data_IF_986963727854
#
_entry.id   IF_986963727854
#
_cell.length_a   1.000
_cell.length_b   1.000
_cell.length_c   1.000
_cell.angle_alpha   90.00
_cell.angle_beta   90.00
_cell.angle_gamma   90.00
#
_symmetry.space_group_name_H-M   'P 1'
#
loop_
_entity.id
_entity.type
_entity.pdbx_description
1 polymer ?
#
# COMPACT_ATOMS: atom_id res chain seq x y z
N UNK A 1 30.61 33.16 9.07
CA UNK A 1 29.18 31.91 8.78
C UNK A 1 28.60 32.06 10.41
N UNK A 2 27.94 32.96 10.22
CA UNK A 2 27.63 32.61 11.73
C UNK A 2 25.88 31.73 11.56
N UNK A 3 26.40 30.43 12.94
CA UNK A 3 25.45 29.48 12.41
C UNK A 3 24.22 30.39 13.80
N UNK A 4 23.35 30.74 13.11
CA UNK A 4 21.74 30.73 13.62
C UNK A 4 21.36 29.70 14.57
N UNK A 5 21.90 29.36 15.55
CA UNK A 5 21.35 28.47 16.76
C UNK A 5 20.09 29.13 16.61
N UNK A 6 19.15 28.34 16.17
CA UNK A 6 17.21 28.44 16.60
C UNK A 6 17.18 28.64 18.11
N UNK A 7 16.45 28.94 18.32
CA UNK A 7 16.25 28.66 20.60
C UNK A 7 15.41 27.93 19.91
N UNK A 8 15.33 26.46 20.55
CA UNK A 8 14.49 25.32 20.95
C UNK A 8 13.77 25.53 22.12
N UNK A 9 13.34 27.17 22.01
CA UNK A 9 12.77 27.34 23.70
C UNK A 9 11.50 28.00 23.65
N UNK A 10 11.01 28.14 22.52
CA UNK A 10 9.38 28.71 22.22
C UNK A 10 8.70 28.25 21.12
N UNK A 11 8.03 26.66 21.16
CA UNK A 11 6.86 26.26 20.56
C UNK A 11 6.28 25.82 21.66
N UNK A 12 5.63 26.59 21.74
CA UNK A 12 3.99 26.53 23.09
C UNK A 12 3.03 26.43 21.23
N UNK A 13 3.61 24.92 20.86
CA UNK A 13 2.61 24.05 20.11
C UNK A 13 1.40 24.28 20.63
N UNK A 14 0.41 25.25 20.00
CA UNK A 14 -0.94 25.12 20.39
C UNK A 14 -1.29 23.79 20.67
N UNK A 15 -2.50 23.01 21.66
CA UNK A 15 -2.83 22.22 21.87
C UNK A 15 -3.91 21.84 20.15
N UNK A 16 -4.29 22.83 19.74
CA UNK A 16 -5.23 22.93 18.35
C UNK A 16 -4.64 22.35 17.96
N UNK A 17 -3.42 23.34 17.01
CA UNK A 17 -2.22 22.28 15.88
C UNK A 17 -1.58 21.72 16.09
N UNK A 18 -1.64 21.18 17.38
CA UNK A 18 -0.86 19.77 17.13
C UNK A 18 -2.23 18.68 17.01
N UNK A 19 -3.52 19.09 17.18
CA UNK A 19 -4.80 17.98 16.93
C UNK A 19 -4.76 18.21 15.29
N UNK A 20 -4.86 19.30 14.76
CA UNK A 20 -5.12 19.61 13.84
C UNK A 20 -3.93 18.72 12.63
N UNK A 21 -2.89 18.89 13.17
CA UNK A 21 -1.60 18.06 12.19
C UNK A 21 -1.87 16.56 12.27
N UNK A 22 -2.33 16.05 13.79
CA UNK A 22 -2.36 14.69 14.00
C UNK A 22 -3.61 14.09 13.12
N UNK A 23 -4.85 15.12 12.81
CA UNK A 23 -5.86 15.47 12.34
C UNK A 23 -5.43 14.84 10.28
N UNK A 24 -4.92 16.04 10.11
CA UNK A 24 -4.00 15.81 8.96
C UNK A 24 -3.70 14.77 8.28
N UNK A 25 -2.48 13.97 9.50
CA UNK A 25 -1.53 12.66 9.31
C UNK A 25 -2.61 11.30 9.19
N UNK A 26 -3.20 11.13 9.84
CA UNK A 26 -4.46 10.49 10.13
C UNK A 26 -5.15 10.36 8.41
N UNK A 27 -5.77 11.20 8.15
CA UNK A 27 -6.29 11.38 6.20
C UNK A 27 -5.18 11.24 5.66
N UNK A 28 -3.60 11.50 5.69
CA UNK A 28 -2.93 11.70 4.77
C UNK A 28 -2.29 9.45 5.01
N UNK A 29 -2.63 9.09 5.93
CA UNK A 29 -2.38 7.61 6.21
C UNK A 29 -3.57 7.12 5.16
N UNK A 30 -4.54 7.14 5.65
CA UNK A 30 -5.65 6.54 5.19
C UNK A 30 -5.35 6.55 3.59
N UNK A 31 -5.76 7.98 2.94
CA UNK A 31 -5.61 8.13 1.55
C UNK A 31 -4.07 7.65 1.00
N UNK A 32 -3.31 7.03 1.49
CA UNK A 32 -1.77 6.60 1.21
C UNK A 32 -2.08 5.01 0.83
N UNK A 33 -2.87 4.62 1.68
CA UNK A 33 -3.38 3.20 2.00
C UNK A 33 -4.49 2.79 1.21
N UNK A 34 -5.42 3.56 0.91
CA UNK A 34 -6.28 3.66 -0.01
C UNK A 34 -5.73 3.67 -1.68
N UNK A 35 -5.09 4.92 -1.70
CA UNK A 35 -4.09 4.92 -3.01
C UNK A 35 -3.26 3.56 -3.27
N UNK A 36 -2.77 3.16 -2.30
CA UNK A 36 -1.94 1.89 -3.19
C UNK A 36 -2.58 0.67 -3.15
N UNK A 37 -3.68 0.02 -2.86
CA UNK A 37 -5.11 -0.78 -3.15
C UNK A 37 -5.49 -0.63 -4.46
N UNK A 38 -5.87 0.56 -4.33
CA UNK A 38 -6.64 0.90 -5.57
C UNK A 38 -5.55 0.95 -7.06
N UNK A 39 -4.47 1.39 -6.75
CA UNK A 39 -3.74 1.41 -7.64
C UNK A 39 -3.47 -0.34 -8.08
N UNK A 40 -3.09 -1.06 -7.19
CA UNK A 40 -2.75 -2.90 -7.68
C UNK A 40 -3.97 -2.98 -8.06
N UNK A 41 -5.40 -2.56 -8.13
CA UNK A 41 -6.44 -2.81 -8.71
C UNK A 41 -6.77 -2.56 -10.11
N UNK A 42 -6.50 -1.06 -10.26
CA UNK A 42 -6.30 -0.87 -11.47
C UNK A 42 -4.98 -1.46 -12.65
N UNK A 43 -4.26 -1.58 -11.89
CA UNK A 43 -3.00 -2.61 -12.81
C UNK A 43 -3.32 -3.81 -13.23
N UNK A 44 -3.73 -4.53 -12.32
CA UNK A 44 -4.21 -6.11 -12.49
C UNK A 44 -5.70 -5.80 -13.64
N UNK A 45 -6.46 -4.96 -13.63
CA UNK A 45 -7.51 -5.32 -14.42
C UNK A 45 -7.44 -4.38 -15.84
N UNK A 46 -5.80 -3.84 -15.72
CA UNK A 46 -5.76 -3.38 -17.49
C UNK A 46 -4.84 -4.49 -17.90
N UNK A 47 -5.17 -4.17 -19.18
CA UNK A 47 -4.37 -5.13 -20.29
C UNK A 47 -2.95 -4.67 -20.09
N UNK A 48 -2.24 -3.71 -20.71
CA UNK A 48 -1.29 -2.71 -21.13
C UNK A 48 -0.84 -1.76 -19.47
N UNK A 49 -0.02 -2.39 -18.72
CA UNK A 49 0.40 -1.71 -17.18
C UNK A 49 0.84 -0.10 -17.67
N UNK A 50 1.67 0.08 -18.58
CA UNK A 50 2.17 1.47 -18.96
C UNK A 50 0.98 2.57 -19.33
N UNK A 51 0.23 1.64 -20.06
CA UNK A 51 -1.07 2.93 -20.11
C UNK A 51 -1.73 3.30 -19.29
N UNK A 52 -2.21 1.94 -17.74
CA UNK A 52 -2.62 2.27 -16.36
C UNK A 52 -2.07 3.49 -16.15
N UNK A 53 -0.32 3.45 -16.06
CA UNK A 53 0.40 4.39 -15.28
C UNK A 53 0.34 5.42 -15.97
N UNK A 54 -0.11 5.57 -17.55
CA UNK A 54 0.11 7.26 -18.29
C UNK A 54 -1.14 7.33 -17.69
N UNK A 55 -2.28 7.07 -17.89
CA UNK A 55 -3.40 7.59 -17.12
C UNK A 55 -3.87 8.45 -15.94
N UNK A 56 -3.14 7.30 -14.69
CA UNK A 56 -3.17 7.52 -13.25
C UNK A 56 -1.73 8.71 -12.94
N UNK A 57 -0.77 9.02 -13.82
CA UNK A 57 0.07 9.93 -13.76
C UNK A 57 -0.51 11.14 -14.37
N UNK A 58 -1.19 10.97 -15.69
CA UNK A 58 -1.59 12.48 -16.11
C UNK A 58 -2.40 12.72 -15.19
N UNK A 59 -4.01 12.27 -14.82
CA UNK A 59 -4.62 13.14 -13.52
C UNK A 59 -3.51 13.52 -12.05
N UNK A 60 -2.63 12.56 -12.12
CA UNK A 60 -1.48 13.33 -11.06
C UNK A 60 -1.19 14.37 -11.49
N UNK A 61 -0.86 14.60 -12.31
CA UNK A 61 -0.19 15.93 -12.68
C UNK A 61 -1.19 17.12 -13.17
N UNK A 62 -2.72 16.84 -13.80
CA UNK A 62 -3.57 17.61 -13.36
C UNK A 62 -4.20 17.76 -11.58
N UNK A 63 -4.10 16.93 -10.94
CA UNK A 63 -4.17 17.61 -9.73
C UNK A 63 -2.92 18.67 -9.16
N UNK A 64 -1.81 18.08 -9.54
CA UNK A 64 -0.90 18.72 -8.65
C UNK A 64 -0.91 20.48 -9.57
N UNK A 65 -1.58 20.53 -10.55
CA UNK A 65 -2.06 21.60 -11.18
C UNK A 65 -2.85 22.64 -10.94
N UNK A 66 -4.07 21.78 -10.65
CA UNK A 66 -5.22 22.47 -9.68
C UNK A 66 -4.78 22.87 -7.77
N UNK A 67 -3.53 22.20 -7.72
CA UNK A 67 -3.37 22.30 -6.39
C UNK A 67 -2.15 23.72 -6.12
N UNK A 68 -1.81 23.59 -7.61
CA UNK A 68 -0.36 25.21 -7.49
C UNK A 68 -1.58 26.25 -7.76
N UNK A 69 -2.80 25.96 -8.73
CA UNK A 69 -3.59 27.51 -8.87
C UNK A 69 -4.44 27.62 -7.68
N UNK A 70 -4.66 26.57 -6.73
CA UNK A 70 -5.79 27.05 -5.49
C UNK A 70 -4.47 27.66 -4.50
N UNK A 71 -3.45 26.95 -4.15
CA UNK A 71 -2.69 27.96 -3.00
C UNK A 71 -1.90 29.27 -3.68
N UNK A 72 -1.98 29.32 -5.16
CA UNK A 72 -1.92 31.35 -5.89
C UNK A 72 -3.02 31.60 -5.61
N UNK A 73 -4.14 31.51 -5.94
CA UNK A 73 -5.70 31.84 -5.14
C UNK A 73 -5.51 32.48 -3.32
N UNK A 74 -4.96 31.59 -3.34
CA UNK A 74 -4.94 31.63 -1.70
C UNK A 74 -4.22 32.52 -0.76
N UNK A 75 -3.28 32.79 -1.64
CA UNK A 75 -2.09 33.50 -1.33
C UNK A 75 -2.13 35.03 -2.01
N UNK A 76 -2.89 35.41 -2.81
CA UNK A 76 -2.87 36.67 -3.86
C UNK A 76 -4.10 37.31 -3.93
N UNK A 77 -5.06 37.54 -2.73
CA UNK A 77 -5.59 38.77 -3.09
C UNK A 77 -5.03 40.38 -3.09
N UNK A 78 -3.63 39.84 -2.89
CA UNK A 78 -2.95 41.07 -2.46
C UNK A 78 -2.23 41.67 -4.35
N UNK A 79 -2.37 40.97 -5.14
CA UNK A 79 -1.90 41.62 -6.35
C UNK A 79 -3.25 41.01 -7.32
N UNK A 80 -3.52 41.12 -7.83
CA UNK A 80 -4.99 41.17 -8.91
C UNK A 80 -4.24 41.19 -10.10
N UNK A 81 -4.19 40.18 -10.79
CA UNK A 81 -3.67 39.98 -12.24
C UNK A 81 -2.99 38.76 -12.66
N UNK A 82 -3.98 37.58 -13.77
CA UNK A 82 -4.12 36.39 -13.73
C UNK A 82 -2.90 35.23 -13.79
N UNK A 83 -3.34 34.28 -13.61
CA UNK A 83 -2.29 33.45 -13.49
C UNK A 83 -1.10 32.91 -14.85
N UNK A 84 -0.24 33.94 -14.01
CA UNK A 84 1.07 34.46 -15.39
C UNK A 84 2.11 32.76 -14.51
N UNK A 85 2.33 32.48 -16.20
CA UNK A 85 3.68 31.67 -16.69
C UNK A 85 4.94 31.65 -16.06
N UNK A 86 4.92 33.03 -15.17
CA UNK A 86 5.92 33.73 -14.35
C UNK A 86 6.01 33.23 -13.15
N UNK A 87 4.94 33.05 -12.07
CA UNK A 87 5.01 32.23 -11.00
C UNK A 87 5.34 30.40 -11.20
N UNK A 88 4.96 29.75 -12.08
CA UNK A 88 5.70 28.84 -12.87
C UNK A 88 6.96 29.20 -12.65
N UNK A 89 7.56 29.60 -13.62
CA UNK A 89 8.94 30.20 -13.96
C UNK A 89 10.03 30.71 -12.06
N UNK A 90 9.01 30.83 -11.60
CA UNK A 90 9.71 31.14 -9.84
C UNK A 90 9.82 29.91 -9.34
N UNK A 91 9.22 28.80 -9.80
CA UNK A 91 9.27 27.14 -8.95
C UNK A 91 10.79 27.05 -9.69
N UNK A 92 11.37 27.00 -10.63
CA UNK A 92 12.28 26.63 -10.99
C UNK A 92 13.39 27.33 -10.78
N UNK A 93 12.89 28.37 -10.24
CA UNK A 93 14.61 29.37 -9.90
C UNK A 93 15.11 28.70 -8.68
N UNK A 94 16.85 28.27 -8.97
CA UNK A 94 17.35 27.38 -7.96
C UNK A 94 17.59 26.49 -9.07
N UNK A 95 16.47 25.77 -9.73
CA UNK A 95 17.37 24.48 -10.74
C UNK A 95 18.36 24.76 -11.69
N UNK A 96 18.82 26.14 -12.15
CA UNK A 96 19.67 25.99 -13.06
C UNK A 96 20.85 26.16 -12.44
N UNK A 97 21.53 26.47 -10.97
CA UNK A 97 22.63 26.46 -10.19
C UNK A 97 23.20 25.37 -9.72
N UNK A 98 22.39 23.75 -9.72
CA UNK A 98 23.21 22.29 -9.13
C UNK A 98 22.21 22.08 -10.17
N UNK A 99 23.16 20.01 -10.53
CA UNK A 99 22.75 19.11 -11.13
C UNK A 99 21.92 18.65 -10.44
N UNK A 100 22.00 18.78 -8.83
CA UNK A 100 21.36 17.65 -7.92
C UNK A 100 20.27 17.62 -7.93
N UNK A 101 18.90 18.79 -8.31
CA UNK A 101 17.50 18.22 -7.78
C UNK A 101 16.85 17.73 -9.19
N UNK A 102 17.79 17.79 -10.10
CA UNK A 102 17.27 16.94 -11.70
C UNK A 102 17.57 15.39 -11.86
N UNK A 103 18.74 15.24 -10.50
CA UNK A 103 19.12 13.74 -10.39
C UNK A 103 17.97 13.10 -9.28
N UNK A 104 17.58 13.96 -8.09
CA UNK A 104 16.30 13.58 -7.54
C UNK A 104 14.72 13.53 -8.08
N UNK A 105 14.84 14.32 -8.98
CA UNK A 105 13.50 13.99 -9.51
C UNK A 105 13.59 12.85 -10.69
N UNK A 106 14.78 12.78 -11.37
CA UNK A 106 15.07 11.50 -12.39
C UNK A 106 14.92 10.20 -11.28
N UNK A 107 15.52 10.17 -9.95
CA UNK A 107 15.82 9.08 -9.26
C UNK A 107 13.72 8.78 -8.93
N UNK A 108 13.43 9.72 -8.45
CA UNK A 108 11.91 9.51 -7.59
C UNK A 108 11.00 9.30 -9.02
N UNK A 109 11.40 9.94 -10.22
CA UNK A 109 10.41 9.29 -11.58
C UNK A 109 10.89 7.59 -11.61
N UNK A 110 11.70 7.13 -11.77
CA UNK A 110 12.31 6.24 -11.61
C UNK A 110 11.72 4.81 -10.77
N UNK A 111 11.76 5.47 -9.25
CA UNK A 111 10.49 4.68 -8.43
C UNK A 111 9.66 4.60 -8.46
N UNK A 112 8.86 5.78 -8.59
CA UNK A 112 7.63 5.60 -9.35
C UNK A 112 7.32 4.49 -10.21
N UNK A 113 8.04 4.35 -11.13
CA UNK A 113 7.78 3.65 -12.36
C UNK A 113 8.17 2.06 -11.50
N UNK A 114 9.21 1.70 -11.03
CA UNK A 114 9.77 0.41 -10.16
C UNK A 114 8.47 0.25 -9.83
N UNK A 115 7.87 0.99 -9.06
CA UNK A 115 6.95 0.69 -8.39
C UNK A 115 5.37 -0.25 -8.87
N UNK A 116 5.18 0.74 -10.42
CA UNK A 116 4.29 0.23 -11.34
C UNK A 116 4.57 -0.93 -11.62
N UNK A 117 6.14 -1.67 -11.98
CA UNK A 117 5.75 -2.65 -12.13
C UNK A 117 5.77 -3.63 -11.35
N UNK A 118 6.45 -3.73 -9.87
CA UNK A 118 6.10 -3.94 -8.86
C UNK A 118 4.70 -4.59 -8.45
N UNK A 119 3.59 -4.00 -9.09
CA UNK A 119 2.35 -4.18 -8.76
C UNK A 119 1.71 -4.93 -9.80
N UNK A 120 2.74 -5.36 -11.12
CA UNK A 120 2.40 -6.80 -11.30
C UNK A 120 2.52 -7.57 -10.80
N UNK A 121 3.68 -8.13 -10.27
CA UNK A 121 3.96 -9.37 -9.55
C UNK A 121 3.72 -9.40 -7.74
N UNK A 122 3.36 -8.30 -7.03
CA UNK A 122 2.85 -8.15 -5.88
C UNK A 122 1.91 -7.35 -5.38
N UNK A 123 1.88 -7.88 -4.13
CA UNK A 123 0.55 -7.24 -3.63
C UNK A 123 1.08 -5.83 -3.44
N UNK A 124 0.11 -4.71 -2.83
CA UNK A 124 0.23 -3.38 -1.93
C UNK A 124 0.52 -4.00 -0.64
N UNK A 125 0.62 -4.88 0.63
CA UNK A 125 1.54 -5.63 0.92
C UNK A 125 2.69 -5.97 1.09
N UNK A 126 3.14 -6.10 0.15
CA UNK A 126 4.87 -6.61 -0.33
C UNK A 126 5.46 -5.30 -0.49
N UNK A 127 4.69 -4.54 -1.34
CA UNK A 127 5.35 -2.98 -1.70
C UNK A 127 5.68 -2.49 -0.27
N UNK A 128 4.78 -2.63 0.89
CA UNK A 128 4.99 -1.91 2.29
C UNK A 128 6.40 -2.62 2.75
N UNK A 129 6.37 -3.74 2.83
CA UNK A 129 7.26 -4.53 3.65
C UNK A 129 8.79 -4.08 2.69
N UNK A 130 8.71 -4.08 1.50
CA UNK A 130 9.62 -3.69 0.86
C UNK A 130 10.27 -2.16 0.78
N UNK A 131 9.53 -1.03 0.71
CA UNK A 131 9.86 0.14 1.42
C UNK A 131 10.18 0.37 2.60
N UNK A 132 10.09 -0.68 3.59
CA UNK A 132 10.56 -0.41 5.09
C UNK A 132 11.50 -1.31 4.82
N UNK A 133 12.11 -2.25 4.21
CA UNK A 133 13.86 -3.13 4.22
C UNK A 133 14.54 -1.87 3.33
N UNK A 134 14.25 -1.42 2.17
CA UNK A 134 15.00 -0.39 1.37
C UNK A 134 15.17 0.72 2.71
N UNK A 135 14.40 1.03 3.04
CA UNK A 135 14.77 2.40 4.53
C UNK A 135 15.62 1.75 5.51
N UNK A 136 15.62 0.49 6.23
CA UNK A 136 16.52 0.27 6.88
C UNK A 136 17.84 0.29 6.33
N UNK A 137 17.72 -0.46 4.99
CA UNK A 137 19.01 -0.66 4.22
C UNK A 137 20.27 0.42 4.42
N UNK A 138 19.18 1.57 3.76
CA UNK A 138 19.97 2.94 3.48
C UNK A 138 20.04 3.74 4.74
N UNK A 139 19.84 3.30 5.76
CA UNK A 139 19.79 3.86 7.65
C UNK A 139 21.50 3.12 7.26
N UNK A 140 21.18 1.48 7.36
CA UNK A 140 22.70 1.20 7.74
C UNK A 140 24.11 1.46 6.66
N UNK A 141 23.77 1.72 5.05
CA UNK A 141 24.48 2.73 4.06
C UNK A 141 24.79 3.57 4.85
N UNK A 142 23.75 4.71 5.26
CA UNK A 142 24.42 6.08 5.46
C UNK A 142 25.20 5.95 7.08
N UNK A 143 25.35 4.80 7.84
CA UNK A 143 25.99 4.69 9.29
C UNK A 143 26.96 4.52 8.50
N UNK A 144 27.47 3.45 7.46
CA UNK A 144 28.58 3.40 6.88
C UNK A 144 29.50 4.10 5.99
N UNK A 145 28.90 4.97 5.56
CA UNK A 145 29.36 6.35 4.15
C UNK A 145 29.59 7.66 4.96
N UNK A 146 28.53 7.69 5.67
CA UNK A 146 28.29 9.39 6.91
C UNK A 146 29.06 9.52 8.05
N UNK A 147 29.21 8.32 8.67
CA UNK A 147 29.34 8.16 10.16
C UNK A 147 27.98 7.91 11.18
N UNK A 148 26.99 8.24 10.58
CA UNK A 148 25.59 8.42 11.15
C UNK A 148 25.45 7.77 12.39
N UNK A 149 25.45 8.47 13.53
CA UNK A 149 25.24 7.81 14.92
C UNK A 149 23.56 7.30 15.02
N UNK A 150 23.91 6.06 14.68
CA UNK A 150 21.99 5.31 14.66
C UNK A 150 21.83 5.14 16.04
N UNK A 151 20.92 5.99 16.32
CA UNK A 151 19.97 5.58 17.80
C UNK A 151 18.91 4.75 18.00
N UNK A 152 19.46 3.98 19.22
CA UNK A 152 18.81 2.61 19.42
C UNK A 152 17.33 2.75 19.35
N UNK A 153 16.49 3.74 19.24
CA UNK A 153 15.07 3.80 19.41
C UNK A 153 14.97 3.19 17.90
N UNK A 154 15.58 3.76 17.05
CA UNK A 154 15.59 3.30 15.56
C UNK A 154 15.51 2.28 15.03
N UNK A 155 17.13 1.57 15.40
CA UNK A 155 17.39 0.51 15.51
C UNK A 155 16.31 -0.84 16.28
N UNK A 156 15.72 -0.60 17.23
CA UNK A 156 14.53 -1.39 17.67
C UNK A 156 13.07 -1.21 16.67
N UNK A 157 13.33 -0.09 16.50
CA UNK A 157 12.20 -0.16 15.05
C UNK A 157 12.41 -0.96 13.84
N UNK A 158 13.55 -1.14 13.28
CA UNK A 158 14.00 -1.77 12.22
C UNK A 158 14.31 -3.39 12.86
N UNK A 159 14.74 -3.76 13.85
CA UNK A 159 14.35 -4.96 14.18
C UNK A 159 13.22 -5.62 14.50
N UNK A 160 12.16 -4.80 14.80
CA UNK A 160 10.89 -5.01 15.26
C UNK A 160 10.06 -5.07 13.54
N UNK A 161 10.17 -4.20 12.94
CA UNK A 161 10.22 -4.57 11.15
C UNK A 161 10.78 -6.06 10.72
N UNK A 162 12.12 -6.40 11.14
CA UNK A 162 12.61 -7.57 10.81
C UNK A 162 11.31 -8.35 11.08
N UNK A 163 10.80 -9.06 12.18
CA UNK A 163 10.59 -9.68 12.80
C UNK A 163 8.92 -9.96 11.86
N UNK A 164 8.40 -8.49 11.92
CA UNK A 164 7.15 -8.67 11.29
C UNK A 164 7.02 -9.04 10.11
N UNK A 165 8.11 -8.99 9.11
CA UNK A 165 8.56 -9.47 7.71
C UNK A 165 8.35 -11.22 8.11
N UNK A 166 9.47 -11.49 8.88
CA UNK A 166 9.23 -13.03 8.78
C UNK A 166 8.62 -14.05 9.44
N UNK A 167 7.31 -12.83 10.60
CA UNK A 167 5.92 -13.61 10.90
C UNK A 167 5.18 -13.25 9.65
N UNK A 168 4.94 -12.87 8.77
CA UNK A 168 3.96 -12.49 7.55
C UNK A 168 4.13 -13.55 6.64
N UNK A 169 5.58 -14.17 6.55
CA UNK A 169 5.74 -15.47 5.51
C UNK A 169 5.75 -17.19 6.18
N UNK A 170 5.49 -16.82 7.55
CA UNK A 170 5.64 -18.31 8.54
C UNK A 170 4.29 -18.83 8.06
N UNK A 171 3.95 -19.76 8.18
CA UNK A 171 2.74 -20.75 8.29
C UNK A 171 2.48 -20.74 9.74
N UNK A 172 0.83 -20.82 9.57
CA UNK A 172 0.01 -20.34 10.49
C UNK A 172 0.03 -21.09 11.97
N UNK A 173 -0.14 -22.75 11.51
CA UNK A 173 0.64 -24.05 12.34
C UNK A 173 1.62 -23.81 13.29
N UNK A 174 2.88 -23.25 12.53
CA UNK A 174 3.98 -23.00 13.31
C UNK A 174 3.80 -21.44 13.90
N UNK A 175 2.77 -20.56 14.31
CA UNK A 175 3.05 -19.84 14.75
C UNK A 175 2.15 -20.47 15.99
N UNK A 176 1.05 -20.82 15.67
CA UNK A 176 -0.01 -21.07 17.23
C UNK A 176 0.49 -22.47 17.87
N UNK A 177 1.38 -23.39 17.41
CA UNK A 177 2.55 -24.02 18.25
C UNK A 177 3.35 -23.53 19.33
N UNK A 178 3.79 -22.12 18.36
CA UNK A 178 5.00 -21.52 19.27
C UNK A 178 4.22 -20.58 20.19
N UNK A 179 2.84 -20.27 19.75
CA UNK A 179 2.51 -19.60 20.72
C UNK A 179 1.76 -20.15 22.10
N UNK A 180 1.37 -21.32 22.14
CA UNK A 180 1.22 -22.29 23.00
C UNK A 180 2.10 -22.49 23.73
N UNK A 181 3.46 -22.87 23.53
CA UNK A 181 4.53 -22.92 24.15
C UNK A 181 5.09 -21.96 25.01
N UNK A 182 4.86 -20.68 24.22
CA UNK A 182 5.31 -18.89 24.93
C UNK A 182 4.08 -19.03 26.43
N UNK A 183 2.86 -18.85 25.90
CA UNK A 183 1.89 -19.14 27.20
C UNK A 183 1.68 -20.17 27.65
N UNK A 184 2.32 -21.56 27.76
CA UNK A 184 2.40 -22.48 28.22
C UNK A 184 3.98 -22.24 29.33
N UNK A 185 4.74 -21.45 28.83
CA UNK A 185 5.77 -20.35 29.83
C UNK A 185 5.53 -19.69 30.58
N UNK A 186 4.59 -18.38 30.06
CA UNK A 186 4.30 -17.33 30.49
C UNK A 186 3.24 -17.88 31.72
N UNK A 187 2.30 -18.55 31.68
CA UNK A 187 1.35 -19.57 32.42
C UNK A 187 2.03 -19.60 33.54
N UNK A 188 3.07 -20.42 33.56
CA UNK A 188 3.82 -21.36 34.68
C UNK A 188 4.28 -20.37 35.86
N UNK A 189 4.52 -19.05 35.65
CA UNK A 189 5.01 -18.32 36.57
C UNK A 189 3.88 -17.46 37.80
N UNK A 190 2.96 -17.98 37.23
CA UNK A 190 1.42 -17.76 38.51
C UNK A 190 0.36 -19.03 39.02
N UNK A 191 0.16 -19.83 38.51
CA UNK A 191 -0.75 -20.70 38.63
C UNK A 191 -0.42 -21.96 39.29
N UNK A 192 0.88 -22.80 39.34
CA UNK A 192 0.52 -23.67 40.77
C UNK A 192 -0.27 -23.72 41.29
N UNK A 193 -1.74 -24.20 41.49
CA UNK A 193 -2.52 -25.30 42.18
C UNK A 193 -3.91 -24.89 41.52
N UNK A 194 -4.28 -25.66 40.34
CA UNK A 194 -6.02 -26.68 40.21
C UNK A 194 -5.66 -27.13 39.51
N UNK A 195 -4.97 -27.81 39.25
CA UNK A 195 -5.03 -28.94 38.11
C UNK A 195 -5.90 -30.16 38.66
N UNK A 196 -6.95 -30.49 39.21
CA UNK A 196 -7.46 -31.58 39.20
C UNK A 196 -9.36 -31.38 38.84
N UNK A 197 -9.79 -30.09 38.42
CA UNK A 197 -11.33 -29.89 38.33
C UNK A 197 -11.66 -30.14 36.67
N UNK A 198 -10.79 -29.72 35.72
CA UNK A 198 -10.92 -29.11 34.58
C UNK A 198 -11.44 -30.15 33.36
N UNK A 199 -11.32 -31.45 33.49
CA UNK A 199 -11.18 -32.22 32.49
C UNK A 199 -12.52 -32.64 32.22
N UNK A 200 -13.58 -32.43 32.75
CA UNK A 200 -14.94 -32.82 32.83
C UNK A 200 -15.82 -31.70 31.77
N UNK A 201 -14.68 -30.63 31.46
CA UNK A 201 -15.97 -29.88 31.24
C UNK A 201 -15.41 -29.77 29.72
N UNK A 202 -14.62 -30.40 29.01
CA UNK A 202 -13.67 -29.82 28.09
C UNK A 202 -14.47 -31.10 26.63
N UNK A 203 -14.64 -32.06 27.02
CA UNK A 203 -15.34 -33.05 26.32
C UNK A 203 -16.52 -32.80 25.94
N UNK A 204 -17.78 -32.38 27.07
CA UNK A 204 -19.07 -31.47 26.48
C UNK A 204 -18.65 -30.01 25.48
N UNK A 205 -17.87 -29.65 25.15
CA UNK A 205 -17.33 -28.49 24.76
C UNK A 205 -17.06 -29.28 23.35
N UNK A 206 -16.34 -29.97 23.64
CA UNK A 206 -15.97 -30.63 21.92
C UNK A 206 -16.88 -31.33 21.52
N UNK A 207 -17.72 -32.05 21.69
CA UNK A 207 -19.46 -32.21 21.24
C UNK A 207 -20.35 -31.42 20.85
N UNK A 208 -20.40 -30.21 21.65
CA UNK A 208 -20.88 -29.29 20.96
C UNK A 208 -20.34 -28.45 19.50
N UNK A 209 -19.31 -28.34 19.45
CA UNK A 209 -18.41 -27.60 18.42
C UNK A 209 -18.76 -28.34 17.16
N UNK A 210 -18.04 -30.05 17.47
CA UNK A 210 -18.67 -30.66 16.11
C UNK A 210 -20.25 -30.75 15.49
N UNK A 211 -21.24 -30.22 16.46
CA UNK A 211 -22.72 -29.94 16.09
C UNK A 211 -22.86 -28.76 15.18
N UNK A 212 -22.01 -27.88 15.77
CA UNK A 212 -21.86 -26.54 14.59
C UNK A 212 -21.34 -26.16 13.22
N UNK A 213 -19.87 -27.19 13.18
CA UNK A 213 -19.36 -26.97 12.04
C UNK A 213 -20.33 -28.24 11.01
N UNK A 214 -20.98 -29.15 11.53
CA UNK A 214 -22.09 -29.86 10.15
C UNK A 214 -23.08 -28.91 10.03
N UNK A 215 -23.56 -27.44 10.56
CA UNK A 215 -24.75 -26.61 10.23
C UNK A 215 -23.83 -25.62 8.62
N UNK A 216 -22.97 -25.89 8.94
CA UNK A 216 -22.14 -24.14 7.90
C UNK A 216 -21.56 -24.54 6.97
N UNK A 217 -21.90 -26.29 6.38
CA UNK A 217 -21.49 -26.16 4.86
C UNK A 217 -22.01 -25.86 3.47
N UNK A 218 -21.87 -24.67 3.45
CA UNK A 218 -22.25 -23.97 2.68
C UNK A 218 -20.58 -23.54 1.64
N UNK A 219 -20.58 -23.94 0.23
CA UNK A 219 -19.04 -24.37 -0.36
C UNK A 219 -18.53 -23.04 -0.54
N UNK A 220 -17.26 -22.07 -0.42
CA UNK A 220 -16.52 -21.31 -0.51
C UNK A 220 -15.52 -22.07 -1.77
N UNK A 221 -15.68 -21.44 -3.01
CA UNK A 221 -15.10 -21.60 -3.96
C UNK A 221 -13.84 -21.35 -3.86
N UNK A 222 -12.93 -23.17 -4.67
CA UNK A 222 -11.63 -22.61 -4.73
C UNK A 222 -11.28 -22.96 -5.91
N UNK A 223 -9.70 -22.44 -6.64
CA UNK A 223 -9.34 -21.80 -7.42
C UNK A 223 -9.79 -22.56 -9.26
N UNK A 224 -9.97 -21.80 -10.15
CA UNK A 224 -10.13 -22.70 -12.05
C UNK A 224 -8.45 -21.86 -12.49
N UNK A 225 -8.04 -22.15 -12.71
CA UNK A 225 -6.56 -22.70 -13.19
C UNK A 225 -6.76 -23.94 -14.26
N UNK A 226 -6.75 -23.99 -15.45
CA UNK A 226 -7.32 -25.34 -16.45
C UNK A 226 -8.69 -25.06 -17.14
N UNK A 227 -9.00 -24.67 -18.31
CA UNK A 227 -8.36 -25.00 -19.56
C UNK A 227 -9.00 -24.46 -20.59
N UNK A 228 -8.65 -23.58 -21.84
CA UNK A 228 -9.03 -22.70 -23.02
C UNK A 228 -8.34 -23.77 -24.14
N UNK A 229 -9.10 -25.16 -23.73
CA UNK A 229 -8.72 -25.86 -24.87
C UNK A 229 -10.10 -27.12 -25.41
N UNK A 230 -10.91 -26.14 -25.64
CA UNK A 230 -12.14 -26.47 -26.51
C UNK A 230 -12.98 -25.45 -26.67
N UNK A 231 -12.67 -24.45 -27.86
CA UNK A 231 -13.26 -23.01 -28.26
C UNK A 231 -12.78 -23.55 -30.15
N UNK A 232 -12.78 -24.66 -30.54
CA UNK A 232 -12.67 -25.11 -31.65
C UNK A 232 -13.43 -26.08 -32.59
N UNK A 233 -15.37 -25.76 -31.82
CA UNK A 233 -16.10 -26.65 -32.40
C UNK A 233 -17.50 -25.75 -31.65
N UNK A 234 -17.81 -24.21 -31.99
CA UNK A 234 -18.81 -24.15 -32.29
C UNK A 234 -18.94 -22.74 -33.45
N UNK A 235 -19.09 -23.27 -34.30
CA UNK A 235 -19.58 -22.31 -35.86
C UNK A 235 -20.85 -23.21 -35.51
N UNK A 236 -22.21 -21.82 -35.36
CA UNK A 236 -22.93 -22.14 -36.26
C UNK A 236 -23.86 -20.66 -35.55
N UNK A 237 -23.96 -20.10 -36.22
CA UNK A 237 -24.52 -19.02 -36.26
C UNK A 237 -26.28 -19.11 -36.78
N UNK A 238 -27.01 -18.89 -35.70
CA UNK A 238 -28.71 -19.11 -36.43
C UNK A 238 -28.81 -17.96 -37.60
N UNK A 239 -28.19 -16.97 -37.82
CA UNK A 239 -28.15 -15.82 -38.70
C UNK A 239 -28.00 -16.34 -40.02
N UNK A 240 -27.81 -17.35 -40.21
CA UNK A 240 -27.17 -17.51 -41.70
C UNK A 240 -28.04 -18.76 -42.59
N UNK A 241 -29.23 -19.51 -41.52
CA UNK A 241 -30.17 -20.27 -42.01
C UNK A 241 -32.02 -19.59 -42.81
N UNK A 242 -32.21 -18.21 -42.77
CA UNK A 242 -32.93 -17.10 -43.02
C UNK A 242 -32.70 -16.67 -44.40
N UNK A 243 -31.59 -16.94 -45.09
CA UNK A 243 -31.28 -16.25 -46.67
C UNK A 243 -31.88 -17.05 -47.39
N UNK A 244 -32.37 -18.06 -47.69
CA UNK A 244 -33.46 -18.94 -49.11
C UNK A 244 -34.52 -19.58 -48.95
N UNK A 245 -35.00 -18.58 -48.37
CA UNK A 245 -36.62 -18.83 -49.23
C UNK A 245 -37.58 -17.68 -49.26
N UNK A 246 -36.58 -16.44 -49.83
CA UNK A 246 -37.48 -15.38 -50.36
C UNK A 246 -36.87 -14.84 -51.93
N UNK A 247 -35.67 -15.73 -52.50
CA UNK A 247 -35.40 -15.62 -53.77
C UNK A 247 -36.18 -16.14 -54.72
N UNK A 248 -36.78 -16.95 -54.49
CA UNK A 248 -37.70 -17.76 -55.56
C UNK A 248 -39.07 -17.88 -55.91
N UNK A 249 -39.80 -16.87 -55.93
CA UNK A 249 -41.19 -17.05 -56.09
C UNK A 249 -41.20 -15.64 -56.55
N UNK A 250 -41.27 -15.01 -57.96
CA UNK A 250 -41.69 -14.10 -59.06
C UNK A 250 -41.09 -13.62 -59.86
N UNK A 251 -41.24 -13.16 -61.02
CA UNK A 251 -41.28 -12.77 -62.34
C UNK A 251 -39.88 -12.07 -62.53
#
# INVERSE_FOLDING_TARGET
MTLATVPVGQLELSSQDLKLGTGMMVAVSWCSALAGVLNEWLIKRSNNIMEANVWLYGYGVLASCVQLALLDTGRGSQSGGDFQLSDMLRHFRGFDESMMPWLVVLCNAVLGQTIAYLFRYADSIIKLYAVCAAMGFTTLVSTVVFGFQLHLHASIGYLVSAISVCLYYSPPEKLLATDAEMLGSLSWGGLGKHSAAREKDVDGAKQAFTAVENVSVLPSQTPRQTTLKDRSTRNDSPAAKAARKEGAVKS
#
